data_IF_832303459751
#
_entry.id   IF_832303459751
#
_cell.length_a   1.000
_cell.length_b   1.000
_cell.length_c   1.000
_cell.angle_alpha   90.00
_cell.angle_beta   90.00
_cell.angle_gamma   90.00
#
_symmetry.space_group_name_H-M   'P 1'
#
loop_
_entity.id
_entity.type
_entity.pdbx_description
1 polymer ?
#
# COMPACT_ATOMS: atom_id res chain seq x y z
N UNK A 1 10.26 -6.85 22.04
CA UNK A 1 10.18 -6.25 20.07
C UNK A 1 10.09 -8.02 19.06
N UNK A 2 9.25 -7.85 18.47
CA UNK A 2 9.11 -9.10 17.61
C UNK A 2 9.46 -8.63 16.34
N UNK A 3 10.69 -9.60 15.82
CA UNK A 3 11.55 -8.92 14.82
C UNK A 3 11.89 -10.05 13.81
N UNK A 4 11.29 -10.51 12.84
CA UNK A 4 11.98 -11.36 11.73
C UNK A 4 12.90 -10.94 10.62
N UNK A 5 13.89 -10.97 10.94
CA UNK A 5 14.96 -10.29 10.50
C UNK A 5 14.96 -10.89 9.04
N UNK A 6 14.80 -12.19 8.56
CA UNK A 6 14.32 -13.14 7.23
C UNK A 6 13.57 -13.63 5.81
N UNK A 7 12.34 -12.97 6.87
CA UNK A 7 11.00 -12.80 6.18
C UNK A 7 11.06 -11.30 5.32
N UNK A 8 10.37 -11.50 4.30
CA UNK A 8 9.55 -10.42 3.80
C UNK A 8 8.55 -9.70 4.88
N UNK A 9 8.67 -8.70 5.05
CA UNK A 9 7.42 -7.80 5.21
C UNK A 9 6.36 -7.09 4.57
N UNK A 10 5.56 -6.80 4.12
CA UNK A 10 4.42 -6.39 3.30
C UNK A 10 3.58 -5.34 4.19
N UNK A 11 3.65 -3.81 4.07
CA UNK A 11 2.52 -2.96 4.51
C UNK A 11 2.12 -2.23 3.54
N UNK A 12 0.60 -2.05 3.56
CA UNK A 12 -0.41 -1.61 2.85
C UNK A 12 -0.94 -0.72 3.81
N UNK A 13 -0.89 0.48 3.14
CA UNK A 13 -1.93 2.07 3.34
C UNK A 13 -2.48 2.23 2.80
N UNK A 14 -3.98 2.16 3.03
CA UNK A 14 -4.99 2.52 1.68
C UNK A 14 -5.84 4.21 2.43
N UNK A 15 -5.53 4.81 1.76
CA UNK A 15 -6.38 6.37 1.97
C UNK A 15 -7.14 6.26 1.36
N UNK A 16 -8.47 6.30 2.35
CA UNK A 16 -9.89 6.44 0.97
C UNK A 16 -10.52 7.47 1.85
N UNK A 17 -10.89 8.60 1.44
CA UNK A 17 -11.92 9.89 1.44
C UNK A 17 -13.78 9.44 1.86
N UNK A 18 -14.05 8.54 1.79
CA UNK A 18 -15.41 7.85 2.22
C UNK A 18 -16.03 8.32 3.63
N UNK A 19 -16.92 8.08 3.93
CA UNK A 19 -17.95 8.28 4.98
C UNK A 19 -18.77 6.63 4.63
N UNK A 20 -19.31 6.62 3.29
CA UNK A 20 -20.33 5.18 3.38
C UNK A 20 -19.38 3.97 3.39
N UNK A 21 -19.73 3.47 4.73
CA UNK A 21 -19.35 1.76 4.93
C UNK A 21 -19.63 0.92 4.10
N UNK A 22 -18.77 0.26 3.40
CA UNK A 22 -19.21 -1.16 2.76
C UNK A 22 -19.94 -1.91 3.27
N UNK A 23 -20.19 -3.57 2.40
CA UNK A 23 -20.72 -4.41 3.05
C UNK A 23 -20.73 -4.67 4.31
N UNK A 24 -19.33 -4.98 4.75
CA UNK A 24 -18.35 -5.58 5.97
C UNK A 24 -18.44 -4.18 7.58
N UNK A 25 -19.60 -2.93 6.76
CA UNK A 25 -19.96 -2.31 8.09
C UNK A 25 -18.36 -1.46 8.93
N UNK A 26 -17.40 -1.55 7.84
CA UNK A 26 -16.16 -1.42 8.95
C UNK A 26 -15.36 -0.53 8.05
N UNK A 27 -15.04 -1.05 6.70
CA UNK A 27 -14.25 0.18 5.99
C UNK A 27 -15.16 0.25 4.84
N UNK A 28 -14.31 1.90 4.90
CA UNK A 28 -15.27 2.61 3.72
C UNK A 28 -15.13 2.40 2.75
N UNK A 29 -15.95 2.82 1.47
CA UNK A 29 -16.41 2.64 0.19
C UNK A 29 -15.10 3.12 -0.71
N UNK A 30 -14.17 2.71 -1.82
CA UNK A 30 -13.60 2.97 -2.66
C UNK A 30 -14.07 4.05 -3.24
N UNK A 31 -13.65 4.74 -3.19
CA UNK A 31 -14.22 5.95 -4.82
C UNK A 31 -12.79 6.08 -5.34
N UNK A 32 -13.09 6.59 -6.94
CA UNK A 32 -12.21 6.55 -7.99
C UNK A 32 -11.08 8.07 -7.71
N UNK A 33 -9.84 7.66 -7.53
CA UNK A 33 -8.50 7.87 -7.05
C UNK A 33 -8.16 8.11 -5.39
N UNK A 34 -8.78 7.06 -4.85
CA UNK A 34 -8.43 6.83 -3.54
C UNK A 34 -7.05 6.04 -3.62
N UNK A 35 -5.84 6.05 -3.12
CA UNK A 35 -4.87 5.57 -2.95
C UNK A 35 -4.03 4.71 -1.54
N UNK A 36 -3.79 3.59 -2.66
CA UNK A 36 -3.20 2.05 -2.13
C UNK A 36 -1.45 2.16 -1.71
N UNK A 37 -0.96 2.34 -1.02
CA UNK A 37 0.70 2.29 -0.68
C UNK A 37 0.94 1.23 -0.05
N UNK A 38 1.94 0.39 -0.89
CA UNK A 38 2.41 -0.37 -0.55
C UNK A 38 3.88 -0.53 -0.57
N UNK A 39 4.47 -1.27 1.05
CA UNK A 39 5.99 -1.30 1.44
C UNK A 39 6.53 -2.76 1.13
N UNK A 40 7.10 -2.98 0.44
CA UNK A 40 7.69 -4.31 0.37
C UNK A 40 9.08 -4.43 0.76
N UNK A 41 9.32 -5.31 2.04
CA UNK A 41 11.13 -5.22 2.48
C UNK A 41 11.52 -6.86 1.60
N UNK A 42 11.98 -6.88 0.68
CA UNK A 42 12.56 -8.30 0.08
C UNK A 42 14.20 -7.86 1.00
N UNK A 43 14.69 -9.24 0.33
CA UNK A 43 16.13 -9.61 0.67
C UNK A 43 16.49 -9.05 2.24
N UNK A 44 15.72 -9.57 2.71
CA UNK A 44 16.33 -9.16 4.31
C UNK A 44 16.01 -7.60 4.62
N UNK A 45 15.77 -6.88 3.73
CA UNK A 45 15.58 -5.65 4.33
C UNK A 45 16.53 -4.50 3.35
N UNK A 46 16.95 -5.48 2.51
CA UNK A 46 18.46 -4.40 1.90
C UNK A 46 17.56 -3.98 0.54
N UNK A 47 16.04 -4.55 0.11
CA UNK A 47 15.39 -3.81 -1.26
C UNK A 47 13.98 -3.47 -0.13
N UNK A 48 13.89 -2.31 -0.76
CA UNK A 48 12.50 -1.27 0.01
C UNK A 48 11.88 -1.04 -1.24
N UNK A 49 10.41 -1.34 -1.52
CA UNK A 49 10.08 -1.12 -2.90
C UNK A 49 8.37 -0.56 -2.06
N UNK A 50 8.40 0.83 -2.61
CA UNK A 50 7.35 1.54 -2.29
C UNK A 50 6.49 1.66 -3.99
N UNK A 51 5.18 1.22 -3.50
CA UNK A 51 4.26 1.42 -4.38
C UNK A 51 3.16 1.90 -4.25
N UNK A 52 2.38 2.80 -5.36
CA UNK A 52 1.29 3.51 -5.33
C UNK A 52 0.51 2.63 -6.46
N UNK A 53 -1.03 2.14 -6.15
CA UNK A 53 -1.74 2.43 -6.25
C UNK A 53 -2.91 3.28 -6.30
N UNK A 54 -3.89 3.55 -7.54
CA UNK A 54 -4.91 4.56 -7.49
C UNK A 54 -6.16 3.46 -7.81
N UNK A 55 -7.60 3.83 -7.00
CA UNK A 55 -8.81 3.41 -7.24
C UNK A 55 -9.04 3.88 -8.33
N UNK A 56 -9.71 2.90 -9.75
CA UNK A 56 -10.40 3.27 -10.57
C UNK A 56 -11.86 2.37 -10.00
N UNK A 57 -12.84 3.11 -9.90
CA UNK A 57 -14.13 2.95 -9.53
C UNK A 57 -14.97 3.25 -10.91
N UNK A 58 -14.52 2.93 -11.99
CA UNK A 58 -15.37 2.38 -13.20
C UNK A 58 -15.14 0.99 -13.40
N UNK A 59 -13.60 0.62 -13.24
CA UNK A 59 -13.42 -0.72 -13.51
C UNK A 59 -13.33 -1.67 -12.29
N UNK A 60 -13.81 -1.16 -11.14
CA UNK A 60 -13.74 -1.33 -9.85
C UNK A 60 -12.70 -2.33 -9.42
N UNK A 61 -11.16 -1.74 -9.78
CA UNK A 61 -9.88 -2.52 -9.35
C UNK A 61 -9.02 -1.47 -9.27
N UNK A 62 -7.91 -1.87 -8.33
CA UNK A 62 -6.41 -1.08 -8.03
C UNK A 62 -5.91 -1.16 -9.61
N UNK A 63 -5.62 0.19 -10.04
CA UNK A 63 -4.35 -0.01 -11.09
C UNK A 63 -3.29 -0.43 -10.58
N UNK A 64 -2.73 -0.79 -12.28
CA UNK A 64 -1.06 -0.87 -11.69
C UNK A 64 -0.39 -0.25 -11.22
N UNK A 65 0.56 -0.72 -10.45
CA UNK A 65 1.42 -0.34 -9.27
C UNK A 65 2.58 0.60 -10.06
N UNK A 66 2.60 1.59 -9.78
CA UNK A 66 3.70 2.75 -10.40
C UNK A 66 4.70 2.81 -8.65
N UNK A 67 5.98 2.51 -9.10
CA UNK A 67 6.64 2.69 -8.48
C UNK A 67 6.91 4.00 -7.99
N UNK A 68 7.00 4.39 -6.36
CA UNK A 68 7.73 5.86 -6.12
C UNK A 68 9.31 5.80 -5.43
N UNK A 69 9.57 5.26 -5.73
CA UNK A 69 10.93 4.72 -5.29
C UNK A 69 11.92 5.86 -6.11
N UNK A 70 11.42 6.20 -7.30
CA UNK A 70 11.95 7.34 -8.31
C UNK A 70 11.59 8.67 -7.74
N UNK A 71 10.41 8.54 -6.80
CA UNK A 71 10.24 10.04 -6.34
C UNK A 71 10.36 10.50 -4.71
N UNK A 72 10.95 9.11 -3.85
CA UNK A 72 11.07 9.44 -2.59
C UNK A 72 12.27 7.66 -2.35
N UNK A 73 12.97 8.13 -0.94
CA UNK A 73 13.84 7.05 -0.46
C UNK A 73 12.70 5.97 0.76
N UNK A 74 13.18 5.04 0.76
CA UNK A 74 12.26 4.09 2.09
C UNK A 74 13.83 3.88 2.63
N UNK A 75 13.93 3.24 3.93
CA UNK A 75 14.91 2.97 4.47
C UNK A 75 14.18 1.66 5.74
N UNK A 76 14.86 0.96 5.29
CA UNK A 76 14.42 -0.02 7.09
C UNK A 76 15.75 0.25 8.11
N UNK A 77 15.74 0.87 8.88
CA UNK A 77 15.88 1.26 10.58
C UNK A 77 16.22 -0.05 11.04
N UNK A 78 17.33 -0.49 11.52
CA UNK A 78 17.38 -1.81 12.81
C UNK A 78 18.00 -1.53 13.58
#
# INVERSE_FOLDING_TARGET
IRADSLGTSNFDFELNQSFELSANGRTPVRMTGDVLISFDFESSGNVVLLTLREWDGEAMRWTNPRSLNIEGTGFAAV
#
